data_IF_671284331190
#
_entry.id   IF_671284331190
#
_cell.length_a   1.000
_cell.length_b   1.000
_cell.length_c   1.000
_cell.angle_alpha   90.00
_cell.angle_beta   90.00
_cell.angle_gamma   90.00
#
_symmetry.space_group_name_H-M   'P 1'
#
loop_
_entity.id
_entity.type
_entity.pdbx_description
1 polymer ?
#
# COMPACT_ATOMS: atom_id res chain seq x y z
N UNK A 1 3.78 23.79 18.72
CA UNK A 1 4.80 23.23 19.81
C UNK A 1 4.80 21.73 19.95
N UNK A 2 4.58 21.08 18.65
CA UNK A 2 4.00 19.64 18.99
C UNK A 2 4.69 18.86 17.90
N UNK A 3 6.33 18.78 17.10
CA UNK A 3 6.36 18.00 15.97
C UNK A 3 7.44 17.48 16.23
N UNK A 4 8.01 17.65 17.62
CA UNK A 4 9.42 16.71 17.90
C UNK A 4 9.32 15.40 18.47
N UNK A 5 8.39 14.65 18.72
CA UNK A 5 8.24 13.53 19.41
C UNK A 5 8.63 11.84 18.17
N UNK A 6 8.52 12.48 16.63
CA UNK A 6 8.33 11.78 15.68
C UNK A 6 9.75 10.85 15.17
N UNK A 7 10.71 11.82 16.01
CA UNK A 7 12.10 11.62 15.55
C UNK A 7 12.88 10.83 16.24
N UNK A 8 12.56 10.14 17.05
CA UNK A 8 13.29 9.25 17.72
C UNK A 8 13.06 7.65 18.02
N UNK A 9 12.48 7.32 17.32
CA UNK A 9 12.02 5.97 16.78
C UNK A 9 12.77 4.64 15.39
N UNK A 10 13.36 5.82 14.51
CA UNK A 10 14.05 5.14 13.09
C UNK A 10 15.42 5.51 13.01
N UNK A 11 15.56 4.37 14.35
CA UNK A 11 17.15 4.00 13.57
C UNK A 11 17.30 2.83 12.97
N UNK A 12 17.19 2.91 11.81
CA UNK A 12 17.25 1.82 10.79
C UNK A 12 18.54 1.91 10.31
N UNK A 13 19.69 0.87 10.36
CA UNK A 13 20.85 0.93 9.28
C UNK A 13 20.31 -0.30 8.63
N UNK A 14 20.41 0.64 7.09
CA UNK A 14 21.04 0.21 5.64
C UNK A 14 20.88 1.24 5.14
N UNK A 15 21.79 1.48 3.48
CA UNK A 15 22.00 2.14 2.47
C UNK A 15 20.96 2.29 1.62
N UNK A 16 20.10 1.16 1.79
CA UNK A 16 18.49 1.21 0.29
C UNK A 16 17.47 1.58 0.73
N UNK A 17 17.05 1.97 2.84
CA UNK A 17 16.15 2.27 3.00
C UNK A 17 15.82 3.64 2.96
N UNK A 18 17.02 4.58 3.17
CA UNK A 18 17.34 6.09 2.51
C UNK A 18 16.20 6.42 1.28
N UNK A 19 16.65 5.82 0.34
CA UNK A 19 16.06 6.28 -0.99
C UNK A 19 14.54 5.53 -0.79
N UNK A 20 14.23 4.58 -0.08
CA UNK A 20 12.47 4.53 0.11
C UNK A 20 11.94 5.66 0.79
N UNK A 21 12.71 5.57 1.62
CA UNK A 21 11.70 6.62 2.94
C UNK A 21 11.56 8.59 2.31
N UNK A 22 13.31 8.35 1.74
CA UNK A 22 12.68 9.67 0.73
C UNK A 22 11.57 9.79 0.06
N UNK A 23 11.45 8.41 -1.03
CA UNK A 23 10.42 8.51 -1.94
C UNK A 23 8.74 8.47 -1.18
N UNK A 24 8.78 7.96 -0.13
CA UNK A 24 7.55 8.06 0.91
C UNK A 24 7.26 9.72 1.42
N UNK A 25 8.58 9.96 1.89
CA UNK A 25 8.72 11.62 2.34
C UNK A 25 8.15 12.20 1.48
N UNK A 26 8.65 12.66 -0.05
CA UNK A 26 7.81 13.49 -1.28
C UNK A 26 6.72 12.87 -1.43
N UNK A 27 6.01 11.34 -1.86
CA UNK A 27 4.68 11.25 -1.61
C UNK A 27 4.17 11.89 -0.70
N UNK A 28 4.31 11.77 0.56
CA UNK A 28 3.73 12.33 1.59
C UNK A 28 3.35 13.87 1.65
N UNK A 29 4.55 14.78 1.10
CA UNK A 29 4.67 16.23 1.11
C UNK A 29 3.77 16.70 0.07
N UNK A 30 3.87 15.68 -0.79
CA UNK A 30 2.58 16.25 -2.63
C UNK A 30 1.20 16.02 -1.91
N UNK A 31 0.86 15.74 -0.86
CA UNK A 31 -0.22 15.41 -0.30
C UNK A 31 -1.13 16.63 0.29
N UNK A 32 -0.20 17.53 0.32
CA UNK A 32 -0.87 19.07 0.81
C UNK A 32 -1.48 19.97 -0.45
N UNK A 33 -1.14 19.68 -1.08
CA UNK A 33 -1.91 20.84 -2.45
C UNK A 33 -3.28 20.36 -3.29
N UNK A 34 -3.64 19.62 -3.30
CA UNK A 34 -4.91 19.16 -4.10
C UNK A 34 -6.28 19.76 -3.56
N UNK A 35 -5.75 21.08 -3.73
CA UNK A 35 -7.09 22.01 -3.99
C UNK A 35 -7.79 22.01 -5.37
N UNK A 36 -8.65 21.34 -6.09
CA UNK A 36 -9.54 21.83 -7.13
C UNK A 36 -9.65 20.94 -8.73
N UNK A 37 -10.58 20.00 -8.74
CA UNK A 37 -10.94 19.57 -9.45
C UNK A 37 -11.79 18.25 -9.72
N UNK A 38 -13.54 18.54 -9.74
CA UNK A 38 -14.75 17.75 -9.63
C UNK A 38 -15.20 16.50 -8.87
N UNK A 39 -16.47 16.97 -8.66
CA UNK A 39 -17.11 16.46 -6.57
C UNK A 39 -17.79 15.04 -7.43
N UNK A 40 -17.00 14.14 -7.85
CA UNK A 40 -17.70 12.84 -8.41
C UNK A 40 -16.35 11.67 -7.35
N UNK A 41 -16.67 10.63 -6.67
CA UNK A 41 -15.70 10.18 -5.92
C UNK A 41 -14.63 9.84 -4.84
N UNK A 42 -14.73 11.48 -4.47
CA UNK A 42 -13.04 11.99 -3.97
C UNK A 42 -13.79 11.31 -2.16
N UNK A 43 -14.71 10.26 -1.75
CA UNK A 43 -14.79 10.02 -0.67
C UNK A 43 -14.19 8.71 -0.53
N UNK A 44 -14.08 7.87 -0.98
CA UNK A 44 -13.68 6.57 -1.37
C UNK A 44 -12.40 6.25 -1.73
N UNK A 45 -11.84 7.22 -2.44
CA UNK A 45 -10.01 7.54 -2.64
C UNK A 45 -9.20 7.94 -1.95
N UNK A 46 -10.14 9.05 -1.08
CA UNK A 46 -9.58 9.37 0.43
C UNK A 46 -9.91 8.46 1.56
N UNK A 47 -10.11 7.30 1.33
CA UNK A 47 -10.41 6.58 2.74
C UNK A 47 -9.45 5.35 1.98
N UNK A 48 -8.91 5.18 1.01
CA UNK A 48 -8.01 3.54 0.08
C UNK A 48 -6.52 4.08 0.38
N UNK A 49 -6.26 5.73 0.58
CA UNK A 49 -5.07 6.03 0.97
C UNK A 49 -4.47 6.04 2.56
N UNK A 50 -4.94 6.13 3.64
CA UNK A 50 -5.21 5.90 5.06
C UNK A 50 -5.07 4.61 5.12
N UNK A 51 -6.32 3.62 4.74
CA UNK A 51 -6.59 1.73 4.84
C UNK A 51 -4.97 1.25 4.25
N UNK A 52 -4.46 1.68 3.18
CA UNK A 52 -3.43 0.93 3.49
C UNK A 52 -2.32 1.83 3.58
N UNK A 53 -2.17 2.52 4.03
CA UNK A 53 -0.91 3.01 4.92
C UNK A 53 -0.90 2.08 6.08
N UNK A 54 -2.38 2.27 6.63
CA UNK A 54 -2.82 1.53 8.25
C UNK A 54 -1.65 0.11 8.26
N UNK A 55 -1.85 -0.56 7.04
CA UNK A 55 -1.44 -2.34 6.49
C UNK A 55 0.09 -1.91 6.15
N UNK A 56 0.40 -0.90 5.59
CA UNK A 56 2.00 -0.60 5.64
C UNK A 56 2.61 -0.87 6.61
N UNK A 57 2.38 0.26 7.63
CA UNK A 57 2.63 0.06 8.77
C UNK A 57 2.53 -0.77 9.80
N UNK A 58 1.46 -1.72 9.71
CA UNK A 58 1.63 -2.86 10.66
C UNK A 58 2.69 -4.08 9.89
N UNK A 59 2.67 -4.11 8.23
CA UNK A 59 3.29 -4.75 7.81
C UNK A 59 5.07 -4.29 8.06
N UNK A 60 5.47 -3.27 8.48
CA UNK A 60 7.18 -2.76 8.78
C UNK A 60 7.89 -4.22 9.54
N UNK A 61 7.05 -4.68 10.76
CA UNK A 61 7.88 -5.68 11.53
C UNK A 61 7.46 -6.85 10.86
N UNK A 62 7.10 -7.35 9.65
CA UNK A 62 6.70 -8.81 9.40
C UNK A 62 8.32 -9.47 8.93
N UNK A 63 8.98 -8.69 8.08
CA UNK A 63 10.17 -8.81 7.65
C UNK A 63 11.38 -9.36 8.42
N UNK A 64 11.11 -8.55 9.92
CA UNK A 64 12.26 -8.53 10.79
C UNK A 64 12.53 -10.62 11.27
N UNK A 65 11.30 -10.63 11.20
CA UNK A 65 11.68 -12.35 11.95
C UNK A 65 11.96 -13.62 10.96
N UNK A 66 11.65 -12.55 9.54
CA UNK A 66 12.55 -13.86 8.08
C UNK A 66 13.89 -14.59 8.49
N UNK A 67 14.23 -15.56 8.32
CA UNK A 67 15.61 -15.88 7.76
C UNK A 67 16.06 -15.10 6.82
N UNK A 68 17.67 -14.87 7.26
CA UNK A 68 18.61 -13.66 6.65
C UNK A 68 18.59 -13.57 4.99
N UNK A 69 18.54 -15.30 4.84
CA UNK A 69 18.18 -15.22 3.39
C UNK A 69 16.88 -15.06 2.39
N UNK A 70 15.80 -15.09 3.22
CA UNK A 70 14.91 -14.52 2.69
C UNK A 70 14.74 -13.31 2.64
N UNK A 71 14.78 -12.65 3.67
CA UNK A 71 14.75 -11.21 3.92
C UNK A 71 15.27 -10.63 2.54
N UNK A 72 16.43 -10.94 1.71
CA UNK A 72 16.60 -10.16 0.63
C UNK A 72 15.82 -10.85 -0.53
N UNK A 73 15.73 -12.29 -0.71
CA UNK A 73 14.25 -12.85 -1.61
C UNK A 73 13.27 -12.23 -1.47
N UNK A 74 12.67 -12.98 -1.15
CA UNK A 74 10.91 -12.61 -0.89
C UNK A 74 10.66 -11.30 -0.20
N UNK A 75 11.27 -10.94 0.98
CA UNK A 75 11.14 -10.35 1.93
C UNK A 75 11.46 -8.78 1.16
N UNK A 76 12.58 -8.41 -0.02
CA UNK A 76 12.37 -7.46 -0.58
C UNK A 76 11.68 -7.70 -1.74
N UNK A 77 11.06 -8.62 -2.38
CA UNK A 77 10.27 -8.66 -3.20
C UNK A 77 8.66 -8.50 -2.80
N UNK A 78 8.09 -8.54 -1.32
CA UNK A 78 6.74 -8.25 -1.00
C UNK A 78 7.36 -6.70 -0.64
N UNK A 79 7.90 -6.48 -0.10
CA UNK A 79 8.39 -4.68 0.06
C UNK A 79 8.28 -4.00 -1.25
N UNK A 80 8.62 -4.50 -2.32
CA UNK A 80 8.56 -3.53 -3.75
C UNK A 80 7.02 -3.82 -3.93
N UNK A 81 6.16 -4.64 -4.01
CA UNK A 81 5.09 -5.06 -4.03
C UNK A 81 4.08 -4.03 -3.45
N UNK A 82 4.24 -3.90 -1.81
CA UNK A 82 3.91 -2.91 -1.40
C UNK A 82 3.90 -1.27 -1.49
N UNK A 83 5.17 -1.04 -2.21
CA UNK A 83 5.20 0.19 -2.51
C UNK A 83 4.86 0.70 -3.72
N UNK A 84 4.99 -0.76 -4.83
CA UNK A 84 4.48 -0.20 -5.83
C UNK A 84 2.75 -0.31 -6.50
N UNK A 85 2.32 -0.66 -4.94
CA UNK A 85 0.41 -0.94 -4.76
C UNK A 85 0.63 0.64 -4.27
N UNK A 86 1.07 1.34 -3.44
CA UNK A 86 0.97 2.34 -2.94
C UNK A 86 1.38 3.70 -3.83
N UNK A 87 1.86 3.56 -4.48
CA UNK A 87 2.54 4.42 -5.74
C UNK A 87 1.28 4.38 -6.76
N UNK A 88 0.35 3.20 -7.00
CA UNK A 88 -0.64 3.57 -8.25
C UNK A 88 -1.37 3.53 -7.63
N UNK A 89 -1.94 3.48 -6.07
CA UNK A 89 -3.23 4.31 -5.58
C UNK A 89 -3.14 5.64 -5.32
N UNK A 90 -1.69 6.40 -5.51
CA UNK A 90 -1.16 7.51 -5.25
C UNK A 90 -1.67 8.39 -6.95
N UNK A 91 -0.72 7.05 -7.59
CA UNK A 91 -1.55 7.81 -9.10
C UNK A 91 -2.70 7.80 -9.99
N UNK A 92 -3.40 7.15 -9.55
CA UNK A 92 -5.08 7.18 -9.75
C UNK A 92 -5.35 8.48 -10.15
N UNK A 93 -5.44 9.60 -8.86
CA UNK A 93 -6.03 10.88 -8.79
C UNK A 93 -5.17 11.85 -9.43
N UNK A 94 -3.68 11.15 -10.20
CA UNK A 94 -3.40 12.07 -11.18
C UNK A 94 -3.02 11.67 -12.61
N UNK A 95 -3.79 10.59 -13.15
CA UNK A 95 -4.15 10.23 -14.31
C UNK A 95 -5.61 10.55 -14.79
N UNK A 96 -5.50 10.71 -16.07
CA UNK A 96 -6.80 11.06 -16.73
C UNK A 96 -7.99 9.60 -16.58
N UNK A 97 -9.23 10.09 -16.81
CA UNK A 97 -10.23 8.88 -16.21
C UNK A 97 -10.33 7.98 -16.62
N UNK A 98 -10.04 7.94 -18.09
CA UNK A 98 -9.92 6.41 -19.17
C UNK A 98 -8.75 5.53 -18.73
N UNK A 99 -7.34 6.22 -18.39
CA UNK A 99 -6.27 5.56 -17.81
C UNK A 99 -6.66 4.72 -16.43
N UNK A 100 -7.80 5.26 -15.90
CA UNK A 100 -7.85 5.10 -14.16
C UNK A 100 -8.33 3.41 -13.87
N UNK A 101 -9.05 2.72 -14.70
CA UNK A 101 -9.40 1.48 -15.04
C UNK A 101 -8.45 0.52 -14.67
N UNK A 102 -7.38 0.65 -15.59
CA UNK A 102 -5.84 0.42 -15.79
C UNK A 102 -5.07 0.02 -14.23
N UNK A 103 -4.95 1.61 -13.86
CA UNK A 103 -4.16 1.40 -12.23
C UNK A 103 -5.19 0.40 -11.70
N UNK A 104 -6.76 0.37 -11.61
CA UNK A 104 -7.79 0.10 -10.52
C UNK A 104 -7.11 -1.74 -10.55
N UNK A 105 -6.81 -2.13 -11.96
CA UNK A 105 -6.99 -3.27 -12.20
C UNK A 105 -5.68 -3.66 -11.76
N UNK A 106 -4.46 -3.25 -11.58
CA UNK A 106 -3.31 -3.01 -11.92
C UNK A 106 -2.92 -3.42 -10.07
N UNK A 107 -3.46 -2.75 -9.51
CA UNK A 107 -3.93 -2.58 -7.85
C UNK A 107 -4.41 -3.65 -7.10
N UNK A 108 -5.70 -4.06 -7.86
CA UNK A 108 -5.98 -5.34 -7.40
C UNK A 108 -5.06 -6.72 -7.68
N UNK A 109 -4.75 -6.77 -8.74
CA UNK A 109 -3.34 -7.90 -8.83
C UNK A 109 -2.47 -7.88 -8.20
N UNK A 110 -1.66 -6.45 -8.05
CA UNK A 110 -0.75 -6.51 -6.42
C UNK A 110 -1.46 -6.72 -5.21
N UNK A 111 -2.59 -6.53 -4.66
CA UNK A 111 -2.92 -6.68 -3.70
C UNK A 111 -3.10 -8.23 -3.51
N UNK A 112 -3.47 -9.22 -5.17
CA UNK A 112 -3.79 -10.48 -4.74
C UNK A 112 -2.22 -11.38 -4.62
N UNK A 113 -1.18 -11.04 -5.16
CA UNK A 113 0.12 -11.09 -4.98
C UNK A 113 0.88 -10.89 -3.50
N UNK A 114 0.10 -9.75 -2.75
CA UNK A 114 0.96 -9.42 -1.37
C UNK A 114 -0.13 -11.08 -0.93
N UNK A 115 -1.21 -10.76 -0.88
CA UNK A 115 -2.16 -12.27 -0.13
C UNK A 115 -1.21 -13.87 -0.63
N UNK A 116 -1.10 -13.99 -2.03
CA UNK A 116 -0.01 -14.81 -1.90
C UNK A 116 1.05 -15.46 -1.24
N UNK A 117 1.98 -14.29 -1.23
CA UNK A 117 3.18 -14.15 -0.92
C UNK A 117 2.96 -14.36 1.14
N UNK A 118 1.79 -13.99 1.86
CA UNK A 118 1.61 -13.98 3.03
C UNK A 118 1.10 -14.93 3.02
N UNK A 119 0.58 -16.02 2.49
CA UNK A 119 0.33 -17.23 2.67
C UNK A 119 1.54 -18.08 2.57
N UNK A 120 2.49 -17.46 1.72
CA UNK A 120 3.74 -18.71 1.88
C UNK A 120 4.54 -18.50 3.30
N UNK A 121 4.66 -17.05 3.55
CA UNK A 121 5.17 -16.37 4.85
C UNK A 121 4.22 -17.14 5.76
N UNK A 122 3.18 -17.43 6.40
CA UNK A 122 2.63 -18.47 7.46
C UNK A 122 3.25 -19.82 7.34
N UNK A 123 2.96 -20.45 5.87
CA UNK A 123 3.26 -21.78 5.39
C UNK A 123 4.62 -22.19 6.45
N UNK A 124 5.57 -20.76 5.85
CA UNK A 124 7.50 -21.45 6.67
C UNK A 124 7.62 -21.16 7.87
N UNK A 125 6.05 -20.40 8.50
CA UNK A 125 6.57 -20.20 9.81
C UNK A 125 7.44 -18.51 9.64
N UNK A 126 7.59 -18.32 8.67
CA UNK A 126 8.25 -16.70 9.04
C UNK A 126 7.32 -15.53 9.64
N UNK A 127 6.23 -15.91 9.46
CA UNK A 127 4.92 -14.78 10.72
C UNK A 127 4.21 -15.70 11.06
N UNK A 128 3.87 -15.20 12.28
CA UNK A 128 2.52 -16.09 13.11
C UNK A 128 1.26 -15.99 12.54
N UNK A 129 0.52 -16.83 13.03
CA UNK A 129 -0.77 -16.90 12.41
C UNK A 129 -1.84 -15.37 12.65
N UNK A 130 -1.26 -14.98 14.16
CA UNK A 130 -2.59 -14.03 14.26
C UNK A 130 -2.00 -12.98 13.20
N UNK A 131 -0.90 -12.68 12.90
CA UNK A 131 -0.36 -11.56 11.81
C UNK A 131 -0.69 -11.58 10.36
N UNK A 132 -0.58 -12.87 10.57
CA UNK A 132 -1.59 -13.58 8.97
C UNK A 132 -2.70 -13.31 9.11
N UNK A 133 -3.57 -13.48 10.05
CA UNK A 133 -5.04 -13.01 9.92
C UNK A 133 -5.37 -11.68 9.84
N UNK A 134 -4.37 -10.55 10.77
CA UNK A 134 -5.12 -9.37 11.04
C UNK A 134 -4.26 -8.65 9.30
N UNK A 135 -3.25 -9.22 8.66
CA UNK A 135 -3.13 -8.73 7.70
C UNK A 135 -4.27 -8.74 6.43
N UNK A 136 -4.17 -10.31 6.56
CA UNK A 136 -5.64 -10.64 5.78
C UNK A 136 -6.69 -9.72 5.42
N UNK A 137 -7.29 -9.34 6.77
CA UNK A 137 -8.28 -8.84 6.88
C UNK A 137 -8.29 -7.26 6.71
N UNK A 138 -7.07 -6.83 7.04
CA UNK A 138 -7.02 -5.56 6.17
C UNK A 138 -6.65 -5.63 4.45
N UNK A 139 -5.94 -6.13 4.19
CA UNK A 139 -6.19 -6.49 2.32
C UNK A 139 -7.06 -7.25 1.72
N UNK A 140 -8.29 -7.41 2.64
CA UNK A 140 -9.79 -7.80 2.28
C UNK A 140 -10.33 -6.89 2.43
N UNK A 141 -10.28 -5.58 3.15
CA UNK A 141 -11.16 -4.10 2.86
C UNK A 141 -10.83 -3.16 2.59
N UNK A 142 -9.29 -3.23 2.50
CA UNK A 142 -8.82 -2.29 0.97
C UNK A 142 -9.27 -3.16 -0.49
N UNK A 143 -9.55 -4.23 -0.68
CA UNK A 143 -9.74 -5.05 -1.79
C UNK A 143 -11.84 -4.49 -1.82
N UNK A 144 -12.46 -4.23 -1.19
CA UNK A 144 -13.51 -3.76 -0.73
C UNK A 144 -13.98 -2.73 -1.69
N UNK A 145 -12.96 -1.51 -0.91
CA UNK A 145 -13.06 0.00 -1.37
C UNK A 145 -12.66 -0.19 -2.77
N UNK A 146 -11.62 -0.68 -3.10
CA UNK A 146 -10.75 -1.41 -4.78
C UNK A 146 -12.19 -1.53 -5.18
N UNK A 147 -12.78 -2.49 -5.23
CA UNK A 147 -14.09 -3.36 -5.88
C UNK A 147 -15.41 -2.38 -6.04
N UNK A 148 -15.59 -1.39 -4.96
CA UNK A 148 -16.58 -0.25 -5.16
C UNK A 148 -15.90 0.75 -6.50
N UNK A 149 -14.60 1.06 -6.39
CA UNK A 149 -13.99 1.86 -7.25
C UNK A 149 -14.35 1.38 -8.54
N UNK A 150 -14.09 0.18 -9.08
CA UNK A 150 -14.00 -0.68 -9.91
C UNK A 150 -15.29 -0.94 -10.97
N UNK A 151 -16.20 -0.92 -9.90
CA UNK A 151 -17.60 -0.79 -10.56
C UNK A 151 -18.20 0.39 -10.44
N UNK A 152 -17.83 1.23 -9.85
CA UNK A 152 -17.86 2.63 -10.35
C UNK A 152 -17.70 3.01 -11.59
N UNK A 153 -16.38 3.30 -11.92
CA UNK A 153 -15.66 3.49 -13.08
C UNK A 153 -16.39 2.29 -14.60
N UNK A 154 -16.60 1.05 -14.36
CA UNK A 154 -16.98 0.79 -15.00
C UNK A 154 -18.53 1.29 -15.53
N UNK A 155 -19.03 1.59 -14.40
CA UNK A 155 -20.82 2.04 -15.12
C UNK A 155 -20.83 3.65 -15.69
N UNK A 156 -19.34 3.91 -15.71
CA UNK A 156 -19.31 5.28 -16.03
C UNK A 156 -18.62 5.36 -17.69
N UNK A 157 -17.76 4.43 -18.03
CA UNK A 157 -17.37 3.80 -19.70
C UNK A 157 -18.41 3.22 -19.93
N UNK A 158 -19.46 2.88 -19.70
CA UNK A 158 -20.29 2.36 -20.69
C UNK A 158 -21.90 3.35 -21.32
N UNK A 159 -21.84 4.86 -20.59
CA UNK A 159 -22.27 6.31 -21.14
C UNK A 159 -22.14 6.79 -22.19
#
# INVERSE_FOLDING_TARGET
MKINKFHKSLSINSRNDTKYNMKLFIILSCNKNLKGGNKMSQSEELVLIPQYEKYLQYMVEAIVKMPRTEKFNIGNEFKSVRYKTLENILYINKVEIYKRMYYLNLIDALLSSQRVMLRLMVKNRWIDEKKFRVSMEMLYEIGKILGGLIKQYAKNNKK
#
